data_IF_445460624513
#
_entry.id   IF_445460624513
#
_cell.length_a   1.000
_cell.length_b   1.000
_cell.length_c   1.000
_cell.angle_alpha   90.00
_cell.angle_beta   90.00
_cell.angle_gamma   90.00
#
_symmetry.space_group_name_H-M   'P 1'
#
loop_
_entity.id
_entity.type
_entity.pdbx_description
1 polymer ?
#
# COMPACT_ATOMS: atom_id res chain seq x y z
N UNK A 1 -39.53 -17.38 -19.68
CA UNK A 1 -39.40 -16.36 -18.83
C UNK A 1 -37.74 -17.03 -18.28
N UNK A 2 -36.57 -16.60 -18.63
CA UNK A 2 -35.54 -17.23 -17.91
C UNK A 2 -35.01 -15.81 -16.76
N UNK A 3 -34.73 -16.00 -15.93
CA UNK A 3 -33.97 -14.89 -15.49
C UNK A 3 -32.35 -15.50 -14.61
N UNK A 4 -31.93 -14.68 -15.24
CA UNK A 4 -30.23 -15.04 -14.92
C UNK A 4 -29.66 -14.79 -13.88
N UNK A 5 -29.35 -15.62 -12.97
CA UNK A 5 -28.14 -15.29 -11.73
C UNK A 5 -27.33 -14.39 -11.53
N UNK A 6 -27.76 -13.03 -11.76
CA UNK A 6 -26.90 -12.30 -11.94
C UNK A 6 -26.17 -11.96 -9.95
N UNK A 7 -27.21 -12.79 -9.22
CA UNK A 7 -26.53 -11.97 -7.68
C UNK A 7 -25.37 -12.63 -6.61
N UNK A 8 -24.31 -13.22 -7.56
CA UNK A 8 -23.31 -13.73 -6.63
C UNK A 8 -22.06 -13.07 -7.19
N UNK A 9 -22.45 -11.69 -7.93
CA UNK A 9 -20.79 -11.60 -8.50
C UNK A 9 -20.05 -10.62 -7.43
N UNK A 10 -18.92 -11.44 -6.59
CA UNK A 10 -18.48 -10.15 -5.68
C UNK A 10 -17.97 -9.06 -6.58
N UNK A 11 -17.96 -8.18 -5.26
CA UNK A 11 -17.52 -6.46 -6.48
C UNK A 11 -16.74 -6.80 -6.79
N UNK A 12 -16.52 -6.21 -8.25
CA UNK A 12 -15.33 -5.68 -8.65
C UNK A 12 -14.33 -5.11 -8.09
N UNK A 13 -13.19 -6.01 -7.40
CA UNK A 13 -11.80 -4.83 -6.72
C UNK A 13 -11.65 -4.23 -7.90
N UNK A 14 -11.98 -3.23 -8.05
CA UNK A 14 -11.18 -2.05 -9.15
C UNK A 14 -9.50 -1.99 -9.05
N UNK A 15 -8.78 -2.53 -9.65
CA UNK A 15 -7.06 -2.34 -9.51
C UNK A 15 -6.92 -0.45 -9.07
N UNK A 16 -6.40 -1.09 -7.44
CA UNK A 16 -5.85 0.50 -7.09
C UNK A 16 -4.58 1.08 -8.18
N UNK A 17 -4.32 0.60 -9.21
CA UNK A 17 -3.43 1.03 -10.30
C UNK A 17 -2.38 1.87 -9.82
N UNK A 18 -1.30 1.07 -9.13
CA UNK A 18 -0.27 1.46 -8.17
C UNK A 18 0.82 1.20 -9.81
N UNK A 19 1.29 2.73 -9.99
CA UNK A 19 2.39 2.86 -10.85
C UNK A 19 4.05 1.80 -10.84
N UNK A 20 4.44 1.74 -11.92
CA UNK A 20 5.98 1.21 -11.44
C UNK A 20 5.95 -0.38 -11.51
N UNK A 21 6.98 -0.49 -10.95
CA UNK A 21 7.85 -2.07 -10.74
C UNK A 21 6.58 -2.39 -9.51
N UNK A 22 6.18 -3.63 -9.19
CA UNK A 22 5.55 -4.42 -7.97
C UNK A 22 6.37 -3.55 -6.52
N UNK A 23 7.86 -4.29 -6.92
CA UNK A 23 8.93 -4.34 -5.99
C UNK A 23 9.44 -2.90 -5.53
N UNK A 24 9.78 -2.22 -6.64
CA UNK A 24 9.79 -0.70 -6.79
C UNK A 24 8.93 0.40 -5.89
N UNK A 25 7.94 0.07 -6.54
CA UNK A 25 6.27 0.58 -5.90
C UNK A 25 6.66 0.92 -4.23
N UNK A 26 6.60 -0.56 -3.37
CA UNK A 26 6.77 -0.86 -1.79
C UNK A 26 8.19 0.08 -1.18
N UNK A 27 9.12 -0.04 -2.53
CA UNK A 27 10.49 0.63 -1.55
C UNK A 27 9.92 2.57 -1.65
N UNK A 28 9.55 2.82 -2.82
CA UNK A 28 9.28 3.75 -2.98
C UNK A 28 7.89 4.48 -1.64
N UNK A 29 6.68 3.79 -1.43
CA UNK A 29 5.73 4.18 -0.88
C UNK A 29 6.64 4.12 1.12
N UNK A 30 7.76 3.00 0.96
CA UNK A 30 8.09 2.97 2.33
C UNK A 30 9.14 4.59 2.89
N UNK A 31 9.97 4.98 1.33
CA UNK A 31 10.61 6.01 1.47
C UNK A 31 9.49 7.47 1.81
N UNK A 32 8.28 7.45 1.28
CA UNK A 32 7.41 8.80 1.14
C UNK A 32 6.75 8.22 2.60
N UNK A 33 6.54 7.16 2.95
CA UNK A 33 5.85 7.14 4.92
C UNK A 33 7.01 7.85 5.78
N UNK A 34 8.35 7.19 5.30
CA UNK A 34 9.46 7.47 6.42
C UNK A 34 9.68 9.38 6.15
N UNK A 35 9.40 9.65 4.96
CA UNK A 35 9.34 11.08 4.79
C UNK A 35 8.26 11.94 5.78
N UNK A 36 7.27 11.44 6.23
CA UNK A 36 6.08 11.79 7.01
C UNK A 36 6.65 11.65 8.81
N UNK A 37 7.83 11.45 9.02
CA UNK A 37 8.15 11.52 10.80
C UNK A 37 9.20 11.83 10.61
N UNK A 38 10.01 12.16 12.10
CA UNK A 38 10.96 13.43 12.03
C UNK A 38 11.62 11.54 13.10
N UNK A 39 10.84 11.11 14.38
CA UNK A 39 11.33 10.09 14.50
C UNK A 39 12.22 8.88 14.42
N UNK A 40 13.69 8.95 15.00
CA UNK A 40 14.53 7.73 13.82
C UNK A 40 13.82 6.37 13.97
N UNK A 41 13.13 6.10 15.26
CA UNK A 41 12.98 4.65 15.52
C UNK A 41 11.34 4.34 14.92
N UNK A 42 10.86 5.55 14.66
CA UNK A 42 9.23 5.21 13.60
C UNK A 42 9.60 5.26 12.05
N UNK A 43 10.94 6.04 11.69
CA UNK A 43 11.64 5.42 10.57
C UNK A 43 11.92 4.07 10.33
N UNK A 44 12.69 3.87 11.23
CA UNK A 44 12.90 2.17 11.62
C UNK A 44 11.88 1.17 11.35
N UNK A 45 10.70 1.60 11.98
CA UNK A 45 9.60 0.43 12.08
C UNK A 45 9.19 0.90 9.91
N UNK A 46 8.94 1.99 9.77
CA UNK A 46 8.70 2.26 8.46
C UNK A 46 9.68 1.13 7.28
N UNK A 47 10.83 0.85 7.50
CA UNK A 47 11.65 -0.17 6.75
C UNK A 47 11.36 -1.41 7.50
N UNK A 48 11.08 -1.55 8.52
CA UNK A 48 10.89 -2.59 9.36
C UNK A 48 9.26 -3.27 8.40
N UNK A 49 8.37 -2.25 7.77
CA UNK A 49 7.31 -3.16 7.09
C UNK A 49 7.64 -3.39 5.86
N UNK A 50 8.36 -2.30 5.58
CA UNK A 50 8.79 -2.61 3.70
C UNK A 50 9.49 -4.05 3.55
N UNK A 51 10.71 -4.03 4.69
CA UNK A 51 11.37 -5.52 4.84
C UNK A 51 10.50 -6.64 4.89
N UNK A 52 9.45 -6.52 5.53
CA UNK A 52 8.52 -7.73 6.30
C UNK A 52 7.60 -8.22 4.57
N UNK A 53 7.18 -6.63 4.14
CA UNK A 53 6.20 -7.03 2.51
C UNK A 53 7.37 -7.40 1.63
N UNK A 54 8.46 -7.14 1.22
CA UNK A 54 9.25 -8.46 0.14
C UNK A 54 9.47 -9.15 1.00
N UNK A 55 10.30 -9.55 1.72
CA UNK A 55 10.42 -10.87 2.39
C UNK A 55 9.33 -11.89 1.56
N UNK A 56 8.17 -11.05 2.51
CA UNK A 56 6.70 -12.02 2.00
C UNK A 56 6.55 -12.37 0.49
N UNK A 57 6.86 -10.78 -0.43
CA UNK A 57 6.76 -11.03 -1.86
C UNK A 57 5.10 -10.22 -2.42
N UNK A 58 4.73 -9.51 -0.59
CA UNK A 58 3.59 -8.34 -1.12
C UNK A 58 4.16 -7.40 -1.38
N UNK A 59 2.74 -7.03 -2.75
CA UNK A 59 3.03 -5.58 -3.33
C UNK A 59 1.96 -5.03 -2.85
N UNK A 60 2.05 -3.69 -3.19
CA UNK A 60 0.45 -2.50 -2.42
C UNK A 60 -0.57 -2.79 -2.98
N UNK A 61 -1.07 -3.29 -3.66
CA UNK A 61 -2.24 -3.87 -4.13
C UNK A 61 -2.84 -4.98 -3.40
N UNK A 62 -2.29 -5.36 -3.11
CA UNK A 62 -2.37 -6.77 -1.64
C UNK A 62 -2.63 -6.46 -0.77
N UNK A 63 -1.26 -5.82 -0.17
CA UNK A 63 -1.47 -4.91 0.99
C UNK A 63 -2.26 -4.45 1.21
N UNK A 64 -3.17 -3.59 0.33
CA UNK A 64 -4.34 -2.67 0.46
C UNK A 64 -5.77 -3.41 0.25
N UNK A 65 -5.56 -4.50 -0.47
CA UNK A 65 -6.34 -5.25 -0.50
C UNK A 65 -6.94 -6.28 0.78
N UNK A 66 -6.06 -6.53 1.81
CA UNK A 66 -6.18 -7.25 2.29
C UNK A 66 -6.28 -6.80 3.94
N UNK A 67 -5.99 -5.23 4.22
CA UNK A 67 -6.09 -4.20 4.90
C UNK A 67 -5.94 -4.58 6.45
N UNK A 68 -4.50 -5.99 6.34
CA UNK A 68 -4.31 -6.33 7.75
C UNK A 68 -2.95 -5.72 8.35
N UNK A 69 -3.44 -5.10 9.62
CA UNK A 69 -2.49 -4.17 10.30
C UNK A 69 -1.84 -5.38 10.78
N UNK A 70 -2.39 -6.44 11.55
CA UNK A 70 -1.81 -7.86 12.36
C UNK A 70 -0.60 -8.54 11.73
N UNK A 71 -1.15 -8.67 10.21
CA UNK A 71 0.26 -9.68 9.81
C UNK A 71 1.59 -8.39 10.01
N UNK A 72 1.88 -7.75 9.98
CA UNK A 72 2.90 -6.50 9.94
C UNK A 72 3.37 -6.43 11.85
N UNK A 73 2.17 -6.48 12.47
CA UNK A 73 2.66 -6.45 14.22
C UNK A 73 3.03 -8.12 14.53
N UNK A 74 2.70 -9.01 14.00
CA UNK A 74 3.03 -10.19 14.13
C UNK A 74 4.32 -10.53 13.78
N UNK A 75 4.95 -9.62 12.57
CA UNK A 75 6.07 -9.41 12.24
C UNK A 75 7.19 -8.63 13.08
N UNK A 76 6.84 -7.98 14.56
CA UNK A 76 7.39 -7.14 15.01
C UNK A 76 7.31 -5.66 14.52
N UNK A 77 6.62 -5.39 13.77
CA UNK A 77 5.93 -3.75 13.24
C UNK A 77 5.24 -3.28 14.32
N UNK A 78 5.68 -1.71 15.09
CA UNK A 78 4.64 -1.33 16.14
C UNK A 78 3.18 -1.18 15.44
N UNK A 79 2.63 -1.38 16.40
CA UNK A 79 0.91 -1.21 15.86
C UNK A 79 0.48 0.03 15.56
N UNK A 80 1.03 1.11 15.92
CA UNK A 80 0.19 2.02 14.89
C UNK A 80 1.07 2.80 13.52
N UNK A 81 2.25 2.49 13.28
CA UNK A 81 2.77 1.97 11.87
C UNK A 81 2.55 0.83 11.50
N UNK A 82 2.03 -0.12 12.14
CA UNK A 82 1.39 -1.52 11.15
C UNK A 82 0.05 -0.67 10.09
N UNK A 83 -0.79 -0.14 11.20
CA UNK A 83 -1.88 0.84 11.25
C UNK A 83 -1.95 1.94 9.62
N UNK A 84 -0.96 2.39 9.59
CA UNK A 84 -0.69 3.66 8.78
C UNK A 84 -0.17 3.11 7.43
N UNK A 85 0.48 1.98 7.56
CA UNK A 85 1.01 1.32 6.61
C UNK A 85 0.83 0.84 5.85
N UNK A 86 -0.78 0.73 6.26
CA UNK A 86 -1.78 -0.02 5.19
C UNK A 86 -2.98 0.49 4.65
N UNK A 87 -3.03 1.59 5.52
CA UNK A 87 -4.30 2.59 5.44
C UNK A 87 -3.51 3.70 4.02
N UNK A 88 -2.60 4.66 4.39
CA UNK A 88 -2.06 5.70 3.53
C UNK A 88 -1.90 4.60 1.86
N UNK A 89 -1.85 3.06 1.40
CA UNK A 89 -1.40 3.06 0.38
C UNK A 89 -2.74 4.01 -0.94
N UNK A 90 -3.65 4.15 -0.50
CA UNK A 90 -4.45 4.73 -1.46
C UNK A 90 -4.04 6.07 -1.61
N UNK A 91 -3.99 6.93 -0.47
CA UNK A 91 -3.69 7.94 -0.59
C UNK A 91 -2.32 8.32 -1.06
N UNK A 92 -1.19 7.70 -0.79
CA UNK A 92 0.07 8.11 -2.04
C UNK A 92 0.10 7.13 -3.14
N UNK A 93 -1.05 6.78 -3.17
CA UNK A 93 -1.08 6.29 -5.00
C UNK A 93 -1.85 7.32 -5.93
N UNK A 94 -2.95 8.10 -4.70
CA UNK A 94 -3.49 9.22 -5.60
C UNK A 94 -2.57 10.03 -5.95
N UNK A 95 -1.72 10.66 -4.67
CA UNK A 95 -0.91 11.57 -5.07
C UNK A 95 0.32 11.32 -5.94
N UNK A 96 0.43 10.15 -6.12
CA UNK A 96 1.97 10.21 -7.02
C UNK A 96 1.63 10.13 -8.42
N UNK A 97 -0.11 9.80 -8.84
CA UNK A 97 -0.51 10.29 -10.18
C UNK A 97 -0.60 11.31 -10.46
N UNK A 98 -0.97 12.55 -9.39
CA UNK A 98 -1.24 13.97 -9.60
C UNK A 98 0.59 14.68 -10.21
N UNK A 99 1.23 14.02 -9.09
CA UNK A 99 2.91 14.40 -9.51
C UNK A 99 3.36 14.43 -10.89
N UNK A 100 2.81 12.75 -11.59
CA UNK A 100 3.71 12.62 -12.55
C UNK A 100 2.57 13.36 -14.09
N UNK A 101 1.12 13.69 -13.50
CA UNK A 101 0.33 14.71 -14.79
C UNK A 101 1.14 15.83 -15.11
N UNK A 102 1.52 16.59 -13.81
CA UNK A 102 1.88 17.49 -13.83
C UNK A 102 3.49 18.10 -14.27
N UNK A 103 4.04 16.96 -14.25
CA UNK A 103 5.38 16.99 -15.09
C UNK A 103 5.35 16.36 -16.49
N UNK A 104 4.36 16.16 -17.21
CA UNK A 104 4.05 16.28 -18.28
C UNK A 104 3.41 17.10 -19.25
N UNK A 105 3.52 18.74 -18.48
CA UNK A 105 2.83 19.77 -18.53
C UNK A 105 3.79 20.63 -18.77
N UNK A 106 5.21 20.35 -18.56
CA UNK A 106 6.18 21.56 -18.56
C UNK A 106 7.11 21.22 -19.06
#
# INVERSE_FOLDING_TARGET
>A
MSASPMADQPPLVTPLGVPGFRDAAVKEYSNWQQSKVVDLAWKAEFQKACDVAMAHGLDLEQIYKDQDPSFFTTNGVMLGIARRFVSDIKYWVKQHKLVRTTDTLN
#
